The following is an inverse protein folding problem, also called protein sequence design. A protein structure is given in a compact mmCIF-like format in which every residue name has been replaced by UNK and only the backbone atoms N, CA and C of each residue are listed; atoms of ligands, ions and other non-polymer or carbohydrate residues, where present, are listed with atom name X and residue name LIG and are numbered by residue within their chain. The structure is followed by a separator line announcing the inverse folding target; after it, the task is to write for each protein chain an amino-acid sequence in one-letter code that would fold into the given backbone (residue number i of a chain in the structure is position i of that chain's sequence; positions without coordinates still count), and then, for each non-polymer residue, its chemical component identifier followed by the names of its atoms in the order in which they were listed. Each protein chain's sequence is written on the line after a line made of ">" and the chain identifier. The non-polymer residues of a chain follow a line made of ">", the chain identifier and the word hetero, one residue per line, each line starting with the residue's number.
data_IF_965271390868
#
_entry.id   IF_965271390868
#
_cell.length_a   1.000
_cell.length_b   1.000
_cell.length_c   1.000
_cell.angle_alpha   90.00
_cell.angle_beta   90.00
_cell.angle_gamma   90.00
#
_symmetry.space_group_name_H-M   'P 1'
#
loop_
_entity.id
_entity.type
_entity.pdbx_description
1 polymer ?
#
# COMPACT_ATOMS: atom_id res chain seq x y z
N UNK A 1 12.22 39.13 -29.33
CA UNK A 1 12.02 40.19 -27.92
C UNK A 1 13.34 38.92 -27.10
N UNK A 2 13.79 39.99 -26.26
CA UNK A 2 14.68 38.68 -25.36
C UNK A 2 13.77 38.43 -24.15
N UNK A 3 13.68 37.16 -24.12
CA UNK A 3 12.90 36.71 -22.61
C UNK A 3 14.11 36.75 -21.12
N UNK A 4 12.97 37.94 -20.76
CA UNK A 4 13.91 38.45 -19.10
C UNK A 4 14.25 37.15 -18.84
N UNK A 5 15.34 36.81 -17.95
CA UNK A 5 15.51 35.86 -17.21
C UNK A 5 14.94 36.09 -15.57
N UNK A 6 14.01 36.38 -15.28
CA UNK A 6 14.01 36.66 -13.72
C UNK A 6 15.06 35.79 -12.25
N UNK A 7 15.76 36.38 -11.97
CA UNK A 7 16.51 35.83 -10.99
C UNK A 7 16.12 36.27 -9.38
N UNK A 8 15.82 35.04 -8.66
CA UNK A 8 15.40 35.70 -7.51
C UNK A 8 16.36 36.08 -6.54
N UNK A 9 15.72 37.01 -5.47
CA UNK A 9 17.12 37.70 -4.92
C UNK A 9 17.18 36.31 -3.68
N UNK A 10 17.98 36.12 -3.19
CA UNK A 10 18.58 34.94 -1.94
C UNK A 10 17.62 34.73 -0.99
N UNK A 11 16.94 36.22 -0.36
CA UNK A 11 15.80 35.94 0.36
C UNK A 11 14.17 35.15 -0.39
N UNK A 12 13.97 35.12 -1.68
CA UNK A 12 13.02 34.99 -2.22
C UNK A 12 13.80 33.45 -2.31
N UNK A 13 14.55 32.91 -2.05
CA UNK A 13 15.26 31.51 -2.93
C UNK A 13 15.21 30.84 -1.60
N UNK A 14 15.04 31.17 0.03
CA UNK A 14 15.37 30.67 0.91
C UNK A 14 13.80 30.71 1.52
N UNK A 15 13.25 31.44 1.54
CA UNK A 15 11.82 31.48 1.77
C UNK A 15 11.21 30.19 1.14
N UNK A 16 11.51 29.99 -0.31
CA UNK A 16 10.87 28.97 -1.14
C UNK A 16 11.74 28.29 -0.69
N UNK A 17 12.50 27.78 -0.40
CA UNK A 17 12.74 26.34 0.17
C UNK A 17 12.19 25.94 1.51
N UNK A 18 11.87 26.72 2.62
CA UNK A 18 11.47 26.73 3.77
C UNK A 18 9.77 26.16 3.34
N UNK A 19 9.55 26.64 2.41
CA UNK A 19 8.11 26.43 1.87
C UNK A 19 8.05 25.54 1.47
N UNK A 20 9.05 24.86 0.54
CA UNK A 20 8.55 23.14 0.15
C UNK A 20 9.42 22.27 0.79
N UNK A 21 9.87 22.56 2.21
CA UNK A 21 10.42 22.03 3.40
C UNK A 21 9.13 21.79 4.24
N UNK A 22 7.95 22.38 4.36
CA UNK A 22 7.03 22.30 5.45
C UNK A 22 5.94 21.43 4.52
N UNK A 23 6.01 21.44 3.36
CA UNK A 23 4.81 21.36 2.27
C UNK A 23 5.30 19.90 2.49
N UNK A 24 6.71 19.41 2.03
CA UNK A 24 7.36 18.29 2.26
C UNK A 24 6.80 17.11 3.65
N UNK A 25 6.86 17.99 4.83
CA UNK A 25 6.61 17.31 6.10
C UNK A 25 4.98 16.95 6.23
N UNK A 26 4.12 18.05 5.64
CA UNK A 26 2.78 17.94 6.17
C UNK A 26 2.45 17.15 4.64
N UNK A 27 2.95 16.67 3.48
CA UNK A 27 2.89 15.75 2.42
C UNK A 27 3.14 14.21 3.61
N UNK A 28 4.00 13.90 3.86
CA UNK A 28 4.94 12.89 5.21
C UNK A 28 3.65 12.54 6.14
N UNK A 29 2.79 13.43 6.62
CA UNK A 29 2.31 13.74 7.56
C UNK A 29 0.61 12.98 7.41
N UNK A 30 0.23 13.23 5.98
CA UNK A 30 -1.21 12.92 4.96
C UNK A 30 -1.01 11.75 4.62
N UNK A 31 0.76 11.22 4.07
CA UNK A 31 0.92 9.80 3.42
C UNK A 31 0.64 8.99 4.96
N UNK A 32 1.15 9.48 5.98
CA UNK A 32 0.94 8.68 7.27
C UNK A 32 -0.31 8.36 7.36
N UNK A 33 -0.91 9.24 7.71
CA UNK A 33 -2.61 8.98 7.74
C UNK A 33 -3.33 8.01 6.85
N UNK A 34 -2.84 8.29 5.61
CA UNK A 34 -3.87 7.43 4.57
C UNK A 34 -3.54 6.14 4.90
N UNK A 35 -1.73 6.21 4.55
CA UNK A 35 -1.87 4.32 5.08
C UNK A 35 -2.27 3.74 6.11
N UNK A 36 -2.89 4.63 7.07
CA UNK A 36 -3.41 3.68 8.34
C UNK A 36 -4.81 3.58 7.84
N UNK A 37 -5.30 4.29 7.34
CA UNK A 37 -6.53 4.00 6.97
C UNK A 37 -6.92 2.75 6.19
N UNK A 38 -5.87 2.99 5.06
CA UNK A 38 -5.77 1.55 4.14
C UNK A 38 -5.55 0.57 5.26
N UNK A 39 -4.50 0.52 5.92
CA UNK A 39 -4.18 -0.57 6.67
C UNK A 39 -6.03 -1.19 7.56
N UNK A 40 -6.13 -0.45 8.38
CA UNK A 40 -7.41 -0.60 8.81
C UNK A 40 -9.23 -1.21 8.17
N UNK A 41 -9.08 -0.54 6.29
CA UNK A 41 -9.86 -1.36 5.52
C UNK A 41 -8.82 -2.20 5.32
N UNK A 42 -8.33 -2.85 5.38
CA UNK A 42 -7.40 -4.11 4.60
C UNK A 42 -7.45 -4.98 5.99
N UNK A 43 -7.24 -4.49 7.04
CA UNK A 43 -7.90 -5.52 8.33
C UNK A 43 -9.25 -5.85 8.71
N UNK A 44 -10.34 -5.07 8.11
CA UNK A 44 -11.61 -5.27 8.14
C UNK A 44 -12.01 -5.89 7.17
N UNK A 45 -11.67 -6.49 6.14
CA UNK A 45 -11.56 -7.60 4.99
C UNK A 45 -10.97 -8.41 4.93
N UNK A 46 -10.13 -8.70 6.36
CA UNK A 46 -9.69 -9.91 6.89
C UNK A 46 -10.34 -10.24 7.82
N UNK A 47 -10.68 -11.97 7.77
CA UNK A 47 -11.25 -12.87 7.83
C UNK A 47 -11.12 -12.93 9.61
N UNK A 48 -12.40 -13.20 10.28
CA UNK A 48 -12.06 -12.82 11.93
C UNK A 48 -10.99 -14.14 12.64
N UNK A 49 -11.56 -15.70 11.89
CA UNK A 49 -11.11 -16.81 12.65
C UNK A 49 -9.33 -16.69 12.44
N UNK A 50 -8.99 -15.49 11.77
CA UNK A 50 -7.54 -15.78 11.48
C UNK A 50 -6.71 -14.02 12.17
N UNK A 51 -7.22 -14.40 13.64
CA UNK A 51 -6.84 -13.27 14.59
C UNK A 51 -4.95 -12.55 14.07
N UNK A 52 -4.61 -13.90 14.21
CA UNK A 52 -2.66 -13.54 13.80
C UNK A 52 -2.46 -13.05 12.64
N UNK A 53 -3.28 -13.13 11.35
CA UNK A 53 -3.18 -12.62 9.98
C UNK A 53 -3.27 -11.24 9.96
N UNK A 54 -4.77 -11.04 10.85
CA UNK A 54 -4.92 -9.38 11.41
C UNK A 54 -3.93 -8.98 11.93
N UNK A 55 -3.54 -9.37 12.99
CA UNK A 55 -2.61 -8.97 13.45
C UNK A 55 -0.98 -8.21 12.90
N UNK A 56 -0.92 -9.09 11.70
CA UNK A 56 0.15 -9.23 10.83
C UNK A 56 0.04 -8.10 10.14
N UNK A 57 -0.93 -7.25 9.69
CA UNK A 57 -1.17 -6.51 8.65
C UNK A 57 -0.59 -5.32 9.18
N UNK A 58 0.18 -4.28 8.69
CA UNK A 58 0.58 -3.26 9.20
C UNK A 58 1.10 -2.11 8.42
N UNK A 59 1.51 -1.11 8.36
CA UNK A 59 2.45 -0.12 7.70
C UNK A 59 3.74 -0.13 7.70
N UNK A 60 4.70 -0.13 6.79
CA UNK A 60 5.89 -0.42 6.37
C UNK A 60 6.43 1.37 5.81
N UNK A 61 7.57 1.63 6.48
CA UNK A 61 8.30 3.06 6.23
C UNK A 61 8.81 3.05 5.56
N UNK A 62 9.15 2.70 4.64
CA UNK A 62 10.63 2.48 3.71
C UNK A 62 11.44 3.67 3.74
N UNK A 63 12.72 3.63 4.03
CA UNK A 63 13.71 4.38 3.82
C UNK A 63 14.19 4.96 2.73
N UNK A 64 13.63 4.29 1.55
CA UNK A 64 13.81 5.30 0.15
C UNK A 64 12.44 5.99 0.37
N UNK A 65 12.93 7.52 -0.75
CA UNK A 65 11.79 8.17 -1.23
C UNK A 65 11.07 7.53 -2.65
N UNK A 66 9.55 7.26 -2.91
CA UNK A 66 9.90 6.98 -4.00
C UNK A 66 9.45 8.34 -4.91
N UNK A 67 10.32 8.67 -6.24
CA UNK A 67 10.49 9.80 -7.02
C UNK A 67 10.79 11.46 -5.60
N UNK A 68 11.42 11.14 -5.16
CA UNK A 68 11.57 12.30 -3.60
C UNK A 68 10.09 12.47 -2.64
N UNK A 69 9.32 11.55 -3.12
CA UNK A 69 7.78 12.15 -2.06
C UNK A 69 7.96 10.49 -1.17
N UNK A 70 7.50 11.39 -0.17
CA UNK A 70 7.00 10.09 1.10
C UNK A 70 6.28 8.89 0.80
N UNK A 71 6.47 7.80 0.56
CA UNK A 71 5.37 6.92 0.33
C UNK A 71 5.61 5.56 1.35
N UNK A 72 4.54 4.95 1.51
CA UNK A 72 4.24 3.72 2.45
C UNK A 72 3.48 2.87 1.97
N UNK A 73 3.78 1.48 2.72
CA UNK A 73 3.46 0.35 2.30
C UNK A 73 2.45 -0.43 3.41
N UNK A 74 1.29 -0.69 3.30
CA UNK A 74 0.33 -1.71 3.57
C UNK A 74 0.61 -2.88 2.92
N UNK A 75 1.22 -3.72 4.39
CA UNK A 75 1.52 -5.54 4.34
C UNK A 75 1.60 -6.15 5.23
N UNK A 76 1.33 -7.47 4.89
CA UNK A 76 1.75 -8.33 5.51
C UNK A 76 2.85 -9.50 5.21
N UNK A 77 3.39 -9.94 6.40
CA UNK A 77 4.59 -10.98 5.96
C UNK A 77 4.26 -12.30 6.64
N UNK A 78 2.89 -12.37 6.97
CA UNK A 78 2.13 -13.90 7.75
C UNK A 78 1.98 -13.95 5.77
N UNK A 79 2.55 -15.93 5.71
CA UNK A 79 2.42 -16.50 4.49
C UNK A 79 0.73 -17.02 4.63
N UNK A 80 0.07 -17.59 5.23
CA UNK A 80 -1.41 -17.11 5.26
C UNK A 80 -2.11 -16.03 4.37
N UNK A 81 -1.74 -14.89 4.67
CA UNK A 81 -2.17 -13.68 3.85
C UNK A 81 -2.16 -14.30 2.30
N UNK A 82 -1.17 -14.56 1.48
CA UNK A 82 -0.97 -15.20 0.40
C UNK A 82 -2.23 -16.02 -0.43
N UNK A 83 -2.70 -16.84 0.93
CA UNK A 83 -3.41 -17.79 0.28
C UNK A 83 -5.17 -17.19 0.81
N UNK A 84 -5.23 -16.23 1.78
CA UNK A 84 -6.16 -15.17 1.88
C UNK A 84 -6.38 -14.13 0.70
N UNK A 85 -5.25 -13.87 0.47
CA UNK A 85 -5.40 -12.94 -1.11
C UNK A 85 -5.72 -13.89 -2.20
N UNK A 86 -5.08 -14.78 -2.62
CA UNK A 86 -5.32 -15.20 -3.67
C UNK A 86 -6.35 -16.74 -4.00
N UNK A 87 -6.63 -17.25 -3.07
CA UNK A 87 -6.87 -18.52 -2.46
C UNK A 87 -6.07 -19.76 -2.80
N UNK A 88 -6.37 -20.81 -3.15
CA UNK A 88 -5.17 -22.26 -3.30
C UNK A 88 -5.20 -22.40 -4.56
N UNK A 89 -6.38 -21.98 -5.34
CA UNK A 89 -6.49 -22.83 -6.86
C UNK A 89 -6.49 -23.99 -7.00
N UNK A 90 -7.59 -24.60 -8.12
CA UNK A 90 -6.93 -26.03 -8.42
C UNK A 90 -5.84 -27.11 -7.99
N UNK A 91 -6.35 -28.21 -7.10
CA UNK A 91 -5.29 -28.97 -6.83
C UNK A 91 -3.87 -29.71 -7.83
N UNK A 92 -2.75 -29.83 -7.86
CA UNK A 92 -1.91 -30.62 -8.32
C UNK A 92 -2.57 -31.37 -8.93
N UNK A 93 -2.77 -32.01 -10.19
CA UNK A 93 -2.75 -33.44 -10.74
C UNK A 93 -2.41 -34.53 -10.13
N UNK A 94 -1.03 -34.46 -9.22
CA UNK A 94 -0.26 -35.55 -8.31
C UNK A 94 -0.50 -34.65 -6.83
N UNK A 95 -1.36 -34.23 -6.22
CA UNK A 95 -1.88 -33.41 -5.41
C UNK A 95 -1.98 -34.56 -3.88
N UNK A 96 -1.14 -35.04 -3.30
CA UNK A 96 -1.98 -36.27 -1.68
C UNK A 96 -2.25 -34.89 -0.97
N UNK A 97 -3.18 -34.32 -1.40
CA UNK A 97 -3.83 -33.30 -0.55
C UNK A 97 -4.65 -34.37 0.47
N UNK A 98 -4.80 -34.09 2.09
CA UNK A 98 -5.49 -34.77 3.34
C UNK A 98 -6.93 -34.57 3.05
N UNK A 99 -7.37 -33.07 2.39
CA UNK A 99 -8.78 -32.84 1.96
C UNK A 99 -9.23 -33.47 0.74
N UNK A 100 -8.48 -34.09 0.09
CA UNK A 100 -9.14 -35.01 -1.12
C UNK A 100 -8.88 -34.30 -2.84
N UNK A 101 -9.05 -34.71 -3.40
CA UNK A 101 -9.06 -34.07 -4.87
C UNK A 101 -9.78 -33.08 -5.13
N UNK A 102 -8.94 -31.72 -5.63
CA UNK A 102 -9.75 -30.34 -5.89
C UNK A 102 -10.50 -29.78 -4.96
N UNK A 103 -9.47 -29.43 -4.19
CA UNK A 103 -10.28 -28.58 -2.83
C UNK A 103 -9.89 -26.97 -2.90
N UNK A 104 -9.79 -26.02 -4.16
CA UNK A 104 -9.70 -24.93 -3.95
C UNK A 104 -10.61 -24.18 -3.29
N UNK A 105 -9.69 -23.35 -2.43
CA UNK A 105 -10.05 -22.19 -1.82
C UNK A 105 -10.39 -21.07 -2.21
N UNK A 106 -11.89 -20.44 -2.44
CA UNK A 106 -11.74 -18.98 -2.70
C UNK A 106 -11.31 -17.97 -2.32
N UNK A 107 -10.56 -17.05 -3.05
CA UNK A 107 -9.87 -15.68 -2.84
C UNK A 107 -10.77 -14.84 -1.55
N UNK A 108 -10.02 -14.62 -0.56
CA UNK A 108 -10.82 -13.44 0.25
C UNK A 108 -10.87 -11.89 -0.31
N UNK A 109 -9.22 -11.89 -1.09
CA UNK A 109 -8.71 -10.45 -1.52
C UNK A 109 -8.89 -9.30 -0.86
N UNK A 110 -8.75 -9.14 0.57
CA UNK A 110 -8.53 -8.00 1.30
C UNK A 110 -7.83 -6.96 1.02
N UNK A 111 -6.71 -7.55 0.03
CA UNK A 111 -5.86 -6.08 -0.21
C UNK A 111 -6.27 -5.66 -1.57
N UNK A 112 -6.84 -6.59 -2.46
CA UNK A 112 -7.42 -6.14 -3.67
C UNK A 112 -8.80 -5.14 -3.46
N UNK A 113 -9.49 -5.29 -3.09
CA UNK A 113 -10.75 -4.96 -1.51
C UNK A 113 -10.73 -3.59 -1.21
N UNK A 114 -9.56 -3.37 -0.92
CA UNK A 114 -9.06 -2.00 0.06
C UNK A 114 -8.68 -1.13 -1.11
N UNK A 115 -7.91 -1.96 -2.16
CA UNK A 115 -7.58 -0.96 -3.58
C UNK A 115 -8.50 -0.71 -4.39
N UNK A 116 -9.47 -1.53 -4.42
CA UNK A 116 -10.61 -0.50 -5.32
C UNK A 116 -11.44 -0.08 -4.70
N UNK A 117 -11.37 0.61 -3.22
CA UNK A 117 -12.27 0.65 -2.35
C UNK A 117 -11.53 2.19 -2.27
N UNK A 118 -10.13 2.65 -2.58
CA UNK A 118 -9.60 3.63 -2.48
C UNK A 118 -9.14 4.25 -4.04
N UNK A 119 -9.53 3.39 -5.34
CA UNK A 119 -9.78 3.70 -6.30
C UNK A 119 -7.79 3.21 -7.22
N UNK A 120 -7.92 2.74 -6.82
CA UNK A 120 -6.46 1.74 -7.33
C UNK A 120 -6.78 0.16 -7.89
N UNK A 121 -5.39 -0.44 -7.96
CA UNK A 121 -5.15 -2.08 -8.23
C UNK A 121 -4.08 -2.05 -7.45
N UNK A 122 -4.47 -3.59 -6.90
CA UNK A 122 -2.76 -4.27 -6.93
C UNK A 122 -1.84 -4.46 -6.95
N UNK A 123 -1.30 -4.00 -8.67
CA UNK A 123 0.14 -3.85 -9.29
C UNK A 123 -0.13 -2.45 -9.30
N UNK A 124 -0.85 -1.60 -8.78
CA UNK A 124 -0.68 0.27 -9.12
C UNK A 124 -1.96 0.50 -9.65
N UNK A 125 -1.77 1.76 -9.45
CA UNK A 125 -3.09 2.99 -10.26
C UNK A 125 -3.09 3.01 -11.39
N UNK A 126 -4.36 2.39 -11.65
CA UNK A 126 -5.06 2.03 -12.96
C UNK A 126 -5.10 3.45 -14.02
N UNK A 127 -4.38 3.59 -15.04
CA UNK A 127 -4.28 4.67 -15.83
C UNK A 127 -5.62 4.78 -16.37
#
# INVERSE_FOLDING_TARGET
>A
MAKRVHVSSQAEIEAEIYAAVRRQAELGIEADKFADRVCEVVKSHTPVDTGKTRASIHVEKPRTRANGLPWRRVISRYWKMHLIEFGTGPDDPDSKSPFGPDTPTPAFAPFEKAAHEFGGTMDGVSR
#
